data_IF_505925145506
#
_entry.id   IF_505925145506
#
_cell.length_a   1.000
_cell.length_b   1.000
_cell.length_c   1.000
_cell.angle_alpha   90.00
_cell.angle_beta   90.00
_cell.angle_gamma   90.00
#
_symmetry.space_group_name_H-M   'P 1'
#
loop_
_entity.id
_entity.type
_entity.pdbx_description
1 polymer ?
#
# COMPACT_ATOMS: atom_id res chain seq x y z
N UNK A 1 -42.64 35.36 21.11
CA UNK A 1 -43.37 35.02 21.36
C UNK A 1 -42.71 33.66 22.06
N UNK A 2 -42.58 33.50 23.27
CA UNK A 2 -43.46 32.37 24.35
C UNK A 2 -43.00 30.83 24.04
N UNK A 3 -42.59 30.29 24.49
CA UNK A 3 -42.32 29.92 26.20
C UNK A 3 -41.85 29.07 26.54
N UNK A 4 -40.73 28.90 27.78
CA UNK A 4 -39.90 28.55 28.33
C UNK A 4 -41.04 27.78 29.55
N UNK A 5 -40.51 26.14 29.57
CA UNK A 5 -40.56 25.65 31.04
C UNK A 5 -39.71 24.63 31.72
N UNK A 6 -39.05 25.17 32.60
CA UNK A 6 -38.32 24.18 34.11
C UNK A 6 -39.52 23.50 34.39
N UNK A 7 -39.05 22.28 34.55
CA UNK A 7 -39.59 22.14 36.12
C UNK A 7 -38.39 20.67 36.78
N UNK A 8 -38.28 21.52 37.55
CA UNK A 8 -37.32 21.45 39.06
C UNK A 8 -37.64 20.09 40.21
N UNK A 9 -36.85 19.90 40.29
CA UNK A 9 -36.64 18.78 41.98
C UNK A 9 -37.76 17.59 42.42
N UNK A 10 -37.14 16.82 43.51
CA UNK A 10 -37.29 16.78 44.57
C UNK A 10 -36.74 15.43 44.91
N UNK A 11 -35.58 15.93 46.14
CA UNK A 11 -34.98 15.12 46.74
C UNK A 11 -35.98 14.53 48.27
N UNK A 12 -35.79 13.44 48.18
CA UNK A 12 -35.67 12.59 50.04
C UNK A 12 -34.94 11.98 50.22
N UNK A 13 -34.33 12.16 51.58
CA UNK A 13 -33.67 10.98 52.37
C UNK A 13 -34.02 9.98 53.57
N UNK A 14 -33.32 9.70 53.96
CA UNK A 14 -33.47 8.96 55.50
C UNK A 14 -34.23 7.36 55.64
N UNK A 15 -33.31 6.76 56.11
CA UNK A 15 -33.40 5.91 56.85
C UNK A 15 -32.65 4.74 57.59
N UNK A 16 -32.22 4.71 58.74
CA UNK A 16 -31.02 3.97 59.55
C UNK A 16 -31.93 2.99 60.42
N UNK A 17 -31.48 1.42 59.98
CA UNK A 17 -31.97 0.77 60.93
C UNK A 17 -30.75 -0.23 61.47
N UNK A 18 -30.03 -0.01 62.63
CA UNK A 18 -29.25 -0.88 63.20
C UNK A 18 -30.25 -2.14 63.65
N UNK A 19 -29.30 -2.93 63.47
CA UNK A 19 -30.10 -4.09 64.42
C UNK A 19 -28.92 -5.46 64.60
N UNK A 20 -28.36 -5.42 65.56
CA UNK A 20 -27.26 -6.27 66.18
C UNK A 20 -27.47 -8.17 65.90
N UNK A 21 -26.48 -8.71 65.91
CA UNK A 21 -26.22 -9.96 66.73
C UNK A 21 -26.79 -11.04 65.91
N UNK A 22 -25.75 -12.52 65.48
CA UNK A 22 -25.33 -13.70 66.48
C UNK A 22 -24.33 -13.99 65.45
N UNK A 23 -22.89 -14.38 66.38
CA UNK A 23 -21.82 -15.54 66.16
C UNK A 23 -22.48 -16.54 65.80
N UNK A 24 -21.90 -17.32 64.60
CA UNK A 24 -21.93 -18.62 64.85
C UNK A 24 -20.61 -19.27 63.66
N UNK A 25 -19.34 -20.15 64.10
CA UNK A 25 -18.36 -20.31 63.14
C UNK A 25 -18.43 -21.08 62.26
N UNK A 26 -18.42 -20.52 60.92
CA UNK A 26 -18.42 -22.17 60.03
C UNK A 26 -17.38 -22.56 59.14
N UNK A 27 -16.69 -23.57 59.17
CA UNK A 27 -15.55 -24.05 58.75
C UNK A 27 -15.42 -23.48 57.25
N UNK A 28 -13.86 -23.63 56.92
CA UNK A 28 -13.17 -22.99 55.97
C UNK A 28 -13.16 -24.52 55.08
N UNK A 29 -13.89 -24.19 53.54
CA UNK A 29 -13.49 -25.01 52.19
C UNK A 29 -13.30 -24.00 51.45
N UNK A 30 -11.85 -23.51 51.34
CA UNK A 30 -11.40 -22.99 50.17
C UNK A 30 -12.09 -23.83 48.78
N UNK A 31 -12.63 -23.37 48.38
CA UNK A 31 -12.63 -24.02 46.70
C UNK A 31 -11.81 -22.88 46.04
N UNK A 32 -10.18 -23.04 45.95
CA UNK A 32 -9.49 -22.49 45.14
C UNK A 32 -10.40 -22.70 43.45
N UNK A 33 -10.71 -21.51 42.82
CA UNK A 33 -10.49 -21.55 41.37
C UNK A 33 -9.60 -21.10 41.26
N UNK A 34 -9.02 -22.03 40.66
CA UNK A 34 -7.45 -21.78 39.79
C UNK A 34 -8.02 -20.97 38.68
N UNK A 35 -7.73 -19.60 38.69
CA UNK A 35 -7.80 -18.58 37.83
C UNK A 35 -6.57 -18.79 36.71
N UNK A 36 -6.25 -19.71 35.60
CA UNK A 36 -5.58 -20.30 34.57
C UNK A 36 -4.95 -18.38 34.26
N UNK A 37 -3.35 -17.99 34.68
CA UNK A 37 -3.22 -16.90 34.17
C UNK A 37 -3.60 -16.91 32.48
N UNK A 38 -4.22 -15.69 31.93
CA UNK A 38 -4.48 -15.68 30.39
C UNK A 38 -3.04 -15.21 30.01
N UNK A 39 -2.57 -16.06 29.29
CA UNK A 39 -1.63 -15.82 28.35
C UNK A 39 -1.21 -14.50 27.76
N UNK A 40 -0.40 -13.96 28.04
CA UNK A 40 -0.23 -12.20 27.89
C UNK A 40 -0.53 -12.44 25.97
N UNK A 41 -1.56 -11.72 25.64
CA UNK A 41 -1.41 -11.86 23.97
C UNK A 41 -0.21 -11.31 23.44
N UNK A 42 0.50 -12.11 22.62
CA UNK A 42 1.68 -11.81 22.05
C UNK A 42 1.36 -10.82 21.00
N UNK A 43 1.95 -9.46 21.36
CA UNK A 43 2.39 -8.36 20.31
C UNK A 43 2.01 -9.02 18.86
N UNK A 44 1.58 -7.83 18.17
CA UNK A 44 1.15 -8.31 16.77
C UNK A 44 2.42 -8.30 16.12
N UNK A 45 2.77 -9.57 15.33
CA UNK A 45 4.00 -9.80 14.94
C UNK A 45 4.22 -8.57 13.85
N UNK A 46 5.20 -7.89 13.20
CA UNK A 46 5.23 -7.08 12.06
C UNK A 46 5.35 -7.26 10.90
N UNK A 47 5.02 -6.72 9.73
CA UNK A 47 4.47 -7.30 8.77
C UNK A 47 5.57 -8.40 8.24
N UNK A 48 4.91 -9.33 7.62
CA UNK A 48 5.77 -10.52 6.66
C UNK A 48 6.06 -10.30 5.63
N UNK A 49 7.74 -10.58 5.47
CA UNK A 49 8.69 -9.66 4.51
C UNK A 49 8.76 -11.19 3.36
N UNK A 50 8.17 -10.80 1.97
CA UNK A 50 8.17 -11.40 0.81
C UNK A 50 9.22 -10.95 -0.30
N UNK A 51 10.04 -11.74 -0.24
CA UNK A 51 11.13 -11.29 -1.37
C UNK A 51 11.00 -11.46 -2.35
N UNK A 52 11.08 -10.38 -3.59
CA UNK A 52 10.50 -10.92 -5.22
C UNK A 52 11.75 -10.59 -5.83
N UNK A 53 12.33 -11.19 -6.17
CA UNK A 53 13.32 -11.42 -7.41
C UNK A 53 12.32 -11.01 -8.83
N UNK A 54 13.03 -10.19 -9.24
CA UNK A 54 12.80 -9.32 -10.32
C UNK A 54 14.22 -9.73 -12.03
N UNK A 55 13.48 -10.72 -12.67
CA UNK A 55 15.07 -11.00 -13.66
C UNK A 55 14.64 -10.53 -15.13
N UNK A 56 14.90 -10.24 -16.18
CA UNK A 56 13.76 -9.72 -17.52
C UNK A 56 12.84 -10.53 -17.69
N UNK A 57 11.87 -10.36 -17.45
CA UNK A 57 10.75 -11.09 -17.91
C UNK A 57 10.10 -12.29 -17.04
N UNK A 58 10.82 -12.38 -16.06
CA UNK A 58 10.45 -12.99 -14.82
C UNK A 58 10.44 -12.82 -13.05
N UNK A 59 9.79 -13.61 -12.63
CA UNK A 59 9.47 -13.36 -10.86
C UNK A 59 10.15 -14.72 -10.34
N UNK A 60 10.28 -14.78 -9.27
CA UNK A 60 10.85 -15.59 -8.51
C UNK A 60 10.42 -14.97 -6.91
N UNK A 61 9.53 -15.56 -6.06
CA UNK A 61 8.86 -15.39 -5.37
C UNK A 61 7.68 -16.48 -4.50
N UNK A 62 7.88 -16.48 -3.18
CA UNK A 62 6.51 -17.81 -2.85
C UNK A 62 5.50 -17.92 -3.35
N UNK A 63 4.49 -18.67 -3.64
CA UNK A 63 3.40 -19.18 -4.32
C UNK A 63 2.51 -18.98 -3.29
N UNK A 64 2.39 -18.52 -2.23
CA UNK A 64 1.79 -18.15 -1.29
C UNK A 64 2.41 -17.72 -0.01
N UNK A 65 1.41 -16.54 0.88
CA UNK A 65 1.91 -15.59 1.26
C UNK A 65 0.86 -15.72 2.36
N UNK A 66 1.03 -15.19 3.82
CA UNK A 66 -0.27 -15.21 4.74
C UNK A 66 -1.10 -14.01 4.77
N UNK A 67 -2.12 -13.94 4.53
CA UNK A 67 -3.32 -12.38 4.99
C UNK A 67 -2.75 -12.00 6.24
N UNK A 68 -2.67 -10.34 5.96
CA UNK A 68 -2.34 -9.00 6.78
C UNK A 68 -1.83 -8.93 6.64
N UNK A 69 -0.80 -7.80 7.15
CA UNK A 69 0.50 -7.14 6.39
C UNK A 69 1.64 -7.71 6.01
N UNK A 70 2.13 -7.27 4.84
CA UNK A 70 2.83 -7.95 4.09
C UNK A 70 3.78 -7.02 3.74
N UNK A 71 4.95 -7.35 3.46
CA UNK A 71 5.97 -6.24 2.84
C UNK A 71 6.89 -7.36 1.54
N UNK A 72 6.32 -6.88 0.10
CA UNK A 72 7.11 -6.79 -0.64
C UNK A 72 8.38 -6.36 -0.73
N UNK A 73 9.33 -7.13 -0.64
CA UNK A 73 10.63 -6.43 -0.72
C UNK A 73 11.32 -6.95 -2.69
N UNK A 74 11.35 -5.99 -3.09
CA UNK A 74 11.20 -6.01 -4.70
C UNK A 74 13.11 -5.83 -5.08
N UNK A 75 13.40 -6.77 -5.14
CA UNK A 75 15.33 -7.03 -5.68
C UNK A 75 15.16 -6.94 -7.37
N UNK A 76 15.59 -5.95 -7.89
CA UNK A 76 15.90 -5.72 -9.53
C UNK A 76 17.33 -6.27 -10.19
N UNK A 77 17.05 -7.66 -10.26
CA UNK A 77 18.26 -8.38 -11.05
C UNK A 77 18.70 -8.31 -12.61
N UNK A 78 17.59 -7.85 -13.12
CA UNK A 78 17.33 -7.70 -14.50
C UNK A 78 18.10 -6.64 -15.09
N UNK A 79 18.39 -6.26 -15.98
CA UNK A 79 19.03 -5.31 -17.06
C UNK A 79 18.51 -3.85 -16.99
N UNK A 80 16.60 -4.01 -16.95
CA UNK A 80 15.93 -3.40 -17.36
C UNK A 80 15.18 -2.93 -15.91
N UNK A 81 14.08 -1.63 -15.98
CA UNK A 81 13.43 -0.95 -14.86
C UNK A 81 12.29 -2.49 -14.98
N UNK A 82 12.05 -2.46 -13.95
CA UNK A 82 10.77 -3.94 -13.00
C UNK A 82 10.04 -2.80 -12.15
N UNK A 83 8.91 -3.34 -11.87
CA UNK A 83 8.10 -3.10 -10.70
C UNK A 83 7.06 -4.69 -10.49
N UNK A 84 6.99 -4.40 -9.07
CA UNK A 84 6.51 -5.60 -8.85
C UNK A 84 4.85 -5.51 -8.37
N UNK A 85 4.08 -5.15 -9.32
CA UNK A 85 3.21 -4.52 -9.26
C UNK A 85 1.56 -5.42 -8.61
N UNK A 86 1.27 -5.30 -7.09
CA UNK A 86 -0.01 -7.02 -7.01
C UNK A 86 -1.35 -6.65 -7.05
N UNK A 87 -1.73 -7.44 -7.98
CA UNK A 87 -3.22 -7.35 -8.46
C UNK A 87 -4.07 -8.38 -7.62
N UNK A 88 -5.30 -8.24 -7.58
CA UNK A 88 -6.28 -9.09 -6.77
C UNK A 88 -7.38 -9.72 -8.34
N UNK A 89 -6.89 -11.37 -8.02
CA UNK A 89 -7.84 -11.71 -9.28
C UNK A 89 -9.67 -12.31 -8.04
N UNK A 90 -10.27 -11.41 -8.40
CA UNK A 90 -11.42 -11.83 -7.93
C UNK A 90 -12.70 -12.89 -8.94
N UNK A 91 -13.61 -13.57 -8.45
CA UNK A 91 -14.74 -14.71 -9.24
C UNK A 91 -14.19 -15.78 -9.56
N UNK A 92 -12.83 -16.19 -9.42
CA UNK A 92 -12.16 -17.05 -9.63
C UNK A 92 -10.88 -17.01 -10.42
N UNK A 93 -11.40 -16.07 -11.21
CA UNK A 93 -10.06 -15.19 -12.52
C UNK A 93 -8.50 -16.13 -12.31
N UNK A 94 -8.09 -15.93 -13.39
CA UNK A 94 -6.99 -16.92 -13.29
C UNK A 94 -5.36 -15.70 -14.20
N UNK A 95 -4.38 -15.91 -14.47
CA UNK A 95 -3.52 -15.45 -14.50
C UNK A 95 -3.82 -15.58 -16.55
N UNK A 96 -4.70 -16.70 -17.11
CA UNK A 96 -4.79 -16.73 -18.18
C UNK A 96 -6.18 -15.66 -18.49
N UNK A 97 -7.39 -15.71 -17.89
CA UNK A 97 -8.12 -14.86 -17.80
C UNK A 97 -7.29 -13.05 -17.58
N UNK A 98 -5.97 -12.99 -16.70
CA UNK A 98 -6.14 -11.80 -16.69
C UNK A 98 -4.82 -11.09 -18.22
N UNK A 99 -4.19 -12.43 -18.88
CA UNK A 99 -3.73 -12.17 -20.31
C UNK A 99 -4.33 -11.79 -21.38
N UNK A 100 -5.42 -12.54 -20.92
CA UNK A 100 -6.77 -12.44 -22.24
C UNK A 100 -7.86 -10.83 -22.38
N UNK A 101 -7.35 -10.36 -21.21
CA UNK A 101 -8.14 -8.51 -20.81
C UNK A 101 -7.11 -7.61 -21.04
N UNK A 102 -5.55 -8.09 -20.64
CA UNK A 102 -5.37 -7.33 -21.47
C UNK A 102 -4.60 -7.26 -23.12
N UNK A 103 -5.32 -7.94 -23.81
CA UNK A 103 -5.21 -8.00 -25.15
C UNK A 103 -6.22 -6.64 -25.60
N UNK A 104 -7.13 -6.30 -24.65
CA UNK A 104 -8.46 -5.13 -25.30
C UNK A 104 -7.73 -4.52 -24.38
N UNK A 105 -8.03 -2.87 -25.31
CA UNK A 105 -8.28 -1.44 -25.05
C UNK A 105 -9.25 -1.31 -24.09
N UNK A 106 -9.13 -0.30 -23.28
CA UNK A 106 -10.18 0.07 -22.49
C UNK A 106 -9.55 -0.27 -20.95
N UNK A 107 -11.18 -0.03 -20.00
CA UNK A 107 -10.73 0.18 -18.81
C UNK A 107 -10.37 -1.65 -18.18
N UNK A 108 -9.76 -1.33 -17.06
CA UNK A 108 -9.53 -2.97 -16.67
C UNK A 108 -10.93 -3.10 -16.00
N UNK A 109 -10.89 -4.94 -16.11
CA UNK A 109 -12.11 -5.34 -15.73
C UNK A 109 -12.71 -5.39 -14.55
N UNK A 110 -14.12 -5.64 -13.85
CA UNK A 110 -13.80 -5.46 -12.85
C UNK A 110 -13.50 -6.05 -11.77
N UNK A 111 -13.58 -7.65 -11.69
CA UNK A 111 -12.81 -8.65 -11.01
C UNK A 111 -11.33 -8.26 -11.09
N UNK A 112 -10.31 -7.34 -11.44
CA UNK A 112 -8.83 -6.95 -11.70
C UNK A 112 -9.06 -5.84 -10.59
N UNK A 113 -8.30 -6.20 -9.49
CA UNK A 113 -8.32 -5.03 -8.71
C UNK A 113 -6.63 -4.64 -7.99
N UNK A 114 -6.14 -3.76 -8.75
CA UNK A 114 -5.09 -2.90 -8.10
C UNK A 114 -4.80 -3.00 -7.08
N UNK A 115 -3.71 -3.78 -6.19
CA UNK A 115 -3.60 -3.35 -4.29
C UNK A 115 -2.13 -2.14 -4.34
N UNK A 116 -1.77 -2.29 -4.72
CA UNK A 116 -0.25 -1.60 -4.75
C UNK A 116 1.03 -2.47 -5.41
N UNK A 117 2.04 -2.44 -4.25
CA UNK A 117 3.14 -2.98 -4.60
C UNK A 117 4.39 -2.41 -5.12
N UNK A 118 5.43 -2.54 -4.62
CA UNK A 118 7.04 -2.11 -5.04
C UNK A 118 6.51 -1.35 -6.69
N UNK A 119 7.09 0.06 -6.66
CA UNK A 119 6.77 -0.14 -7.86
C UNK A 119 8.39 0.09 -8.36
N UNK A 120 8.43 1.25 -9.94
CA UNK A 120 9.66 1.28 -10.24
C UNK A 120 10.80 1.05 -10.09
N UNK A 121 11.85 -0.06 -10.35
CA UNK A 121 13.07 0.10 -9.81
C UNK A 121 14.23 -0.67 -10.62
N UNK A 122 15.21 0.28 -10.66
CA UNK A 122 16.12 0.36 -11.87
C UNK A 122 16.98 -0.86 -11.32
N UNK A 123 17.94 -1.08 -12.06
CA UNK A 123 18.88 -2.47 -12.33
C UNK A 123 19.35 -2.26 -11.30
N UNK A 124 19.84 -3.48 -10.39
CA UNK A 124 20.45 -3.52 -9.39
C UNK A 124 20.02 -2.84 -7.83
N UNK A 125 19.07 -2.13 -7.80
CA UNK A 125 18.46 -1.30 -6.88
C UNK A 125 17.07 -2.70 -6.17
N UNK A 126 16.61 -1.76 -5.01
CA UNK A 126 15.58 -2.78 -4.34
C UNK A 126 14.64 -1.83 -4.04
N UNK A 127 12.87 -1.83 -4.26
CA UNK A 127 11.94 -1.45 -3.14
C UNK A 127 11.19 -2.02 -2.29
N UNK A 128 10.40 -1.45 -1.42
CA UNK A 128 10.08 -1.99 -0.41
C UNK A 128 8.09 -1.44 -0.36
N UNK A 129 7.28 -2.71 -0.24
CA UNK A 129 5.99 -1.89 -0.11
C UNK A 129 5.16 -2.67 1.24
N UNK A 130 4.97 -2.35 1.93
CA UNK A 130 3.82 -2.89 2.62
C UNK A 130 2.14 -2.86 2.11
N UNK A 131 1.75 -3.64 2.08
CA UNK A 131 0.04 -4.03 1.92
C UNK A 131 -0.67 -4.89 3.03
N UNK A 132 -1.29 -4.57 3.42
CA UNK A 132 -2.72 -5.28 3.74
C UNK A 132 -3.47 -5.81 2.92
N UNK A 133 -3.17 -7.58 3.34
CA UNK A 133 -3.20 -8.17 2.09
C UNK A 133 -4.66 -9.19 2.84
N UNK A 134 -5.83 -9.70 2.49
CA UNK A 134 -6.98 -10.10 2.63
C UNK A 134 -6.84 -11.92 1.66
N UNK A 135 -6.97 -12.95 2.37
CA UNK A 135 -7.32 -14.19 1.86
C UNK A 135 -8.20 -14.02 0.18
N UNK A 136 -7.11 -15.18 -0.84
CA UNK A 136 -7.55 -14.77 -1.78
C UNK A 136 -6.46 -15.02 -3.07
N UNK A 137 -6.43 -15.28 -4.33
CA UNK A 137 -6.13 -15.47 -5.23
C UNK A 137 -5.44 -13.91 -6.14
N UNK A 138 -4.35 -13.69 -6.56
CA UNK A 138 -3.48 -12.70 -6.36
C UNK A 138 -2.31 -12.65 -7.31
N UNK A 139 -2.05 -11.86 -8.16
CA UNK A 139 -0.80 -11.77 -9.00
C UNK A 139 0.49 -10.71 -8.75
N UNK A 140 1.46 -10.99 -9.23
CA UNK A 140 2.63 -9.95 -9.15
C UNK A 140 2.85 -9.68 -10.81
N UNK A 141 2.67 -8.98 -11.53
CA UNK A 141 2.89 -7.88 -11.91
C UNK A 141 4.04 -6.81 -12.52
N UNK A 142 4.42 -7.04 -13.77
CA UNK A 142 5.19 -5.54 -14.63
C UNK A 142 4.84 -5.02 -15.57
N UNK A 143 3.91 -3.50 -15.41
CA UNK A 143 3.29 -3.42 -16.49
C UNK A 143 4.16 -2.52 -17.30
N UNK A 144 5.18 -2.23 -16.85
CA UNK A 144 6.60 -1.74 -17.47
C UNK A 144 7.16 -1.77 -18.79
N UNK A 145 6.72 -1.19 -19.74
CA UNK A 145 7.22 -1.60 -21.38
C UNK A 145 8.29 -1.57 -21.86
N UNK A 146 8.94 -2.61 -21.92
CA UNK A 146 10.48 -3.06 -22.54
C UNK A 146 10.96 -1.94 -23.41
N UNK A 147 11.98 -1.54 -24.16
CA UNK A 147 12.48 -0.70 -25.36
C UNK A 147 11.95 -0.82 -26.38
N UNK A 148 11.22 -1.99 -26.80
CA UNK A 148 10.48 -2.16 -27.81
C UNK A 148 8.83 -1.80 -27.84
N UNK A 149 8.83 -1.14 -26.44
CA UNK A 149 6.90 -0.82 -26.29
C UNK A 149 6.40 -2.07 -25.58
N UNK A 150 7.03 -3.64 -25.87
CA UNK A 150 5.53 -4.26 -25.40
C UNK A 150 6.01 -4.04 -23.72
N UNK A 151 4.75 -4.37 -23.21
CA UNK A 151 5.14 -3.99 -21.74
C UNK A 151 5.47 -5.51 -21.64
N UNK A 152 6.53 -5.88 -20.46
CA UNK A 152 6.64 -7.19 -19.52
C UNK A 152 6.00 -8.24 -19.11
N UNK A 153 4.85 -7.57 -18.53
CA UNK A 153 4.22 -8.81 -18.70
C UNK A 153 3.83 -9.44 -19.78
N UNK A 154 3.56 -8.58 -20.99
CA UNK A 154 3.48 -9.55 -22.21
C UNK A 154 4.45 -10.38 -22.70
N UNK A 155 5.73 -10.57 -22.29
CA UNK A 155 6.98 -11.31 -22.02
C UNK A 155 6.85 -12.48 -20.91
N UNK A 156 6.02 -12.59 -20.60
CA UNK A 156 5.80 -13.68 -19.38
C UNK A 156 5.74 -13.08 -17.46
N UNK A 157 6.28 -11.72 -17.44
CA UNK A 157 6.43 -11.12 -16.12
C UNK A 157 5.65 -10.78 -15.41
N UNK A 158 4.95 -11.89 -14.85
CA UNK A 158 4.02 -12.54 -13.90
C UNK A 158 3.70 -13.48 -13.71
N UNK A 159 3.30 -13.83 -12.02
CA UNK A 159 3.25 -14.52 -11.21
C UNK A 159 1.77 -14.35 -10.55
N UNK A 160 1.25 -15.49 -10.22
CA UNK A 160 0.56 -16.10 -9.00
C UNK A 160 0.87 -16.47 -8.19
N UNK A 161 0.12 -15.80 -7.05
CA UNK A 161 0.33 -16.43 -5.60
C UNK A 161 -0.82 -16.45 -4.95
N UNK A 162 -1.08 -17.26 -3.36
CA UNK A 162 -1.98 -17.17 -3.00
C UNK A 162 -2.29 -16.57 -1.68
N UNK A 163 -2.96 -15.50 -1.42
CA UNK A 163 -3.20 -15.30 0.30
C UNK A 163 -3.73 -16.31 1.24
N UNK A 164 -3.10 -17.02 1.80
CA UNK A 164 -3.53 -17.97 2.64
C UNK A 164 -3.80 -17.37 4.01
N UNK A 165 -4.79 -18.20 4.75
CA UNK A 165 -5.59 -18.12 6.25
C UNK A 165 -6.37 -17.30 6.35
N UNK A 166 -7.20 -16.99 7.67
CA UNK A 166 -7.76 -15.86 8.02
C UNK A 166 -7.49 -14.54 7.59
N UNK A 167 -8.74 -13.84 7.52
CA UNK A 167 -8.36 -12.17 7.67
C UNK A 167 -7.89 -11.68 8.86
N UNK A 168 -6.60 -10.91 8.41
CA UNK A 168 -6.27 -10.42 9.72
C UNK A 168 -6.67 -9.03 9.88
N UNK A 169 -6.78 -8.95 11.29
CA UNK A 169 -7.44 -7.49 11.88
C UNK A 169 -6.24 -6.64 12.28
N UNK A 170 -4.95 -6.80 11.97
CA UNK A 170 -3.61 -6.17 11.95
C UNK A 170 -3.58 -5.10 10.86
N UNK A 171 -3.11 -4.11 11.61
CA UNK A 171 -2.94 -3.00 10.53
C UNK A 171 -1.58 -2.42 9.82
N UNK A 172 -1.35 -1.86 9.09
CA UNK A 172 -0.46 -1.09 8.54
C UNK A 172 0.68 -0.67 9.39
N UNK A 173 1.79 -0.88 9.82
CA UNK A 173 2.76 -0.41 10.43
C UNK A 173 2.29 1.32 10.12
N UNK A 174 3.31 1.98 11.73
CA UNK A 174 3.24 3.62 11.98
C UNK A 174 4.00 3.83 10.64
N UNK A 175 3.55 5.03 9.74
CA UNK A 175 4.35 5.84 8.92
C UNK A 175 4.98 7.24 9.37
N UNK A 176 6.10 7.67 8.79
CA UNK A 176 6.87 8.92 9.20
C UNK A 176 6.17 9.50 8.45
N UNK A 177 5.19 9.69 7.67
CA UNK A 177 4.37 10.72 6.59
C UNK A 177 3.45 10.30 5.75
N UNK A 178 2.32 10.73 5.58
CA UNK A 178 1.50 10.25 4.87
C UNK A 178 1.87 11.07 3.34
N UNK A 179 1.00 10.66 1.91
CA UNK A 179 1.30 11.28 1.00
C UNK A 179 -0.36 10.72 0.40
N UNK A 180 -0.88 11.91 -0.04
CA UNK A 180 -2.47 11.86 -0.39
C UNK A 180 -2.36 11.47 -2.43
N UNK A 181 -3.36 10.92 -2.28
CA UNK A 181 -2.78 10.84 -4.17
C UNK A 181 -4.62 11.57 -4.65
N UNK A 182 -4.68 11.91 -5.03
CA UNK A 182 -6.10 12.73 -6.05
C UNK A 182 -6.03 13.19 -7.44
N UNK A 183 -7.00 13.45 -8.25
CA UNK A 183 -7.05 13.86 -9.28
C UNK A 183 -7.14 14.99 -9.10
N UNK A 184 -5.35 15.82 -9.78
CA UNK A 184 -4.16 14.94 -10.26
C UNK A 184 -2.86 15.75 -9.55
N UNK A 185 -3.35 14.92 -8.46
CA UNK A 185 -1.77 15.91 -7.41
C UNK A 185 -1.53 14.79 -6.31
N UNK A 186 -0.35 15.16 -5.78
CA UNK A 186 0.94 14.41 -4.92
C UNK A 186 0.59 15.43 -3.41
N UNK A 187 -0.11 14.97 -2.09
CA UNK A 187 -0.15 16.21 -1.24
C UNK A 187 0.70 15.49 -0.04
N UNK A 188 1.67 15.95 0.19
CA UNK A 188 1.99 15.64 1.77
C UNK A 188 2.00 17.11 2.50
N UNK A 189 2.05 16.77 3.93
CA UNK A 189 2.12 17.48 5.27
C UNK A 189 3.21 18.42 5.39
N UNK A 190 4.27 17.76 5.23
CA UNK A 190 5.41 18.28 5.24
C UNK A 190 6.49 18.23 4.31
N UNK A 191 7.44 18.80 4.56
CA UNK A 191 8.57 19.00 3.72
C UNK A 191 9.59 17.49 4.91
N UNK A 192 9.89 17.16 3.42
CA UNK A 192 10.76 15.66 3.13
C UNK A 192 12.36 16.07 3.79
N UNK A 193 12.50 15.28 4.61
CA UNK A 193 14.04 15.75 5.07
C UNK A 193 15.09 14.09 4.42
N UNK A 194 16.27 14.33 4.82
CA UNK A 194 17.19 13.10 4.46
C UNK A 194 17.21 12.01 5.46
N UNK A 195 17.19 10.63 5.52
CA UNK A 195 16.77 9.40 6.19
C UNK A 195 15.90 8.73 5.58
N UNK A 196 15.59 7.66 6.81
CA UNK A 196 14.87 6.62 6.38
C UNK A 196 13.31 7.11 6.55
N UNK A 197 12.23 6.53 5.70
CA UNK A 197 10.67 6.99 5.63
C UNK A 197 10.20 5.66 5.60
N UNK A 198 9.03 6.35 6.05
CA UNK A 198 7.90 5.59 5.89
C UNK A 198 6.82 5.63 5.64
N UNK A 199 6.73 6.13 4.31
CA UNK A 199 5.25 7.03 3.47
C UNK A 199 4.11 5.49 3.41
N UNK A 200 3.43 6.56 4.20
CA UNK A 200 1.14 5.65 3.87
C UNK A 200 0.89 6.45 2.83
N UNK A 201 1.00 5.94 1.19
CA UNK A 201 0.54 5.97 0.55
C UNK A 201 -1.02 6.39 0.23
N UNK A 202 -1.70 6.84 0.32
CA UNK A 202 -3.45 6.77 -0.15
C UNK A 202 -3.63 7.57 -1.21
N UNK A 203 -4.59 6.90 -1.81
CA UNK A 203 -5.59 6.85 -2.74
C UNK A 203 -6.80 7.24 -2.28
N UNK A 204 -6.93 8.70 -2.18
CA UNK A 204 -7.95 9.36 -1.71
C UNK A 204 -9.00 10.00 -3.33
N UNK A 205 -8.21 9.62 -4.83
CA UNK A 205 -8.91 10.21 -5.72
C UNK A 205 -10.04 8.97 -6.41
N UNK A 206 -10.79 9.12 -7.47
CA UNK A 206 -12.12 8.58 -7.38
C UNK A 206 -11.12 7.39 -8.65
N UNK A 207 -10.22 7.41 -8.78
CA UNK A 207 -9.56 6.77 -10.12
C UNK A 207 -8.43 5.67 -9.12
N UNK A 208 -8.17 4.88 -10.05
CA UNK A 208 -6.75 4.47 -9.72
C UNK A 208 -5.79 5.25 -10.33
N UNK A 209 -5.00 5.30 -8.51
CA UNK A 209 -3.29 5.77 -9.04
C UNK A 209 -2.35 4.98 -8.47
N UNK A 210 -1.04 5.70 -8.93
CA UNK A 210 0.47 5.09 -8.19
C UNK A 210 0.96 6.53 -7.84
N UNK A 211 2.08 5.95 -7.43
CA UNK A 211 3.15 6.60 -7.28
C UNK A 211 4.13 6.65 -7.14
N UNK A 212 5.54 6.83 -8.63
CA UNK A 212 6.75 6.36 -9.02
C UNK A 212 7.57 7.47 -8.39
N UNK A 213 8.13 6.89 -7.27
CA UNK A 213 9.52 8.17 -6.42
C UNK A 213 10.42 7.79 -7.37
N UNK A 214 11.12 9.29 -7.79
CA UNK A 214 12.01 9.37 -8.89
C UNK A 214 13.49 10.33 -8.11
N UNK A 215 14.42 9.86 -8.21
CA UNK A 215 15.47 10.75 -7.77
C UNK A 215 15.89 11.51 -8.87
N UNK A 216 15.51 12.86 -9.05
CA UNK A 216 16.36 13.08 -10.34
C UNK A 216 17.26 13.70 -10.19
N UNK A 217 18.07 13.21 -11.58
CA UNK A 217 19.68 14.05 -11.85
C UNK A 217 19.72 15.11 -12.26
N UNK A 218 21.50 15.56 -11.53
CA UNK A 218 21.19 17.36 -11.61
C UNK A 218 20.53 18.16 -12.88
N UNK A 219 19.61 18.84 -12.23
CA UNK A 219 19.39 19.88 -13.17
C UNK A 219 18.16 18.86 -14.21
N UNK A 220 17.30 17.81 -13.78
CA UNK A 220 16.52 17.34 -14.41
C UNK A 220 15.06 17.60 -13.47
N UNK A 221 13.84 17.57 -14.09
CA UNK A 221 12.40 17.63 -13.85
C UNK A 221 11.85 16.57 -13.62
N UNK A 222 10.78 15.91 -12.86
CA UNK A 222 9.70 14.57 -12.92
C UNK A 222 9.18 14.93 -14.77
N UNK A 223 8.96 16.13 -14.99
CA UNK A 223 8.49 16.31 -16.36
C UNK A 223 9.46 15.55 -17.13
N UNK A 224 10.82 15.88 -17.59
CA UNK A 224 12.14 15.63 -18.30
C UNK A 224 11.53 14.10 -18.19
N UNK A 225 11.47 13.09 -16.90
CA UNK A 225 11.21 11.72 -16.93
C UNK A 225 10.07 10.85 -17.64
N UNK A 226 8.72 11.80 -17.03
CA UNK A 226 7.59 11.33 -17.81
C UNK A 226 7.93 12.01 -19.45
N UNK A 227 8.44 12.60 -19.91
CA UNK A 227 8.54 12.86 -21.44
C UNK A 227 9.86 11.27 -21.75
N UNK A 228 10.50 11.30 -21.14
CA UNK A 228 11.73 9.97 -21.82
C UNK A 228 10.56 9.10 -21.74
N UNK A 229 9.69 8.45 -20.66
CA UNK A 229 9.13 7.42 -20.17
C UNK A 229 7.54 7.25 -21.14
N UNK A 230 7.09 8.52 -22.16
CA UNK A 230 6.45 8.10 -22.82
C UNK A 230 6.58 8.38 -24.22
N UNK A 231 6.76 9.84 -24.49
CA UNK A 231 6.79 10.51 -25.85
C UNK A 231 8.63 9.93 -26.91
N UNK A 232 9.61 10.11 -25.63
CA UNK A 232 11.16 9.53 -25.73
C UNK A 232 11.32 8.12 -25.73
N UNK A 233 10.19 6.89 -25.45
CA UNK A 233 10.38 5.54 -25.75
C UNK A 233 11.28 5.09 -25.03
N UNK A 234 11.71 5.98 -23.47
CA UNK A 234 12.65 5.01 -22.48
C UNK A 234 14.41 5.43 -23.71
N UNK A 235 14.30 6.22 -24.80
CA UNK A 235 15.81 6.28 -25.24
C UNK A 235 16.58 6.98 -24.27
N UNK A 236 17.60 6.91 -24.25
CA UNK A 236 19.07 7.55 -23.85
C UNK A 236 19.30 7.50 -22.33
N UNK A 237 20.31 8.20 -21.68
CA UNK A 237 20.19 7.79 -20.91
C UNK A 237 19.09 8.72 -19.63
N UNK A 238 18.41 8.09 -18.90
CA UNK A 238 17.28 8.14 -17.97
C UNK A 238 17.42 9.52 -17.20
N UNK A 239 16.70 10.50 -17.35
CA UNK A 239 16.43 11.97 -16.40
C UNK A 239 16.16 11.90 -15.00
N UNK A 240 15.96 10.84 -14.26
CA UNK A 240 15.57 10.16 -13.14
C UNK A 240 15.58 8.85 -12.96
N UNK A 241 16.01 8.15 -11.37
CA UNK A 241 16.45 7.51 -11.16
C UNK A 241 14.94 7.21 -10.27
N UNK A 242 14.19 6.14 -10.92
CA UNK A 242 13.10 5.18 -10.37
C UNK A 242 13.46 4.81 -8.91
N UNK A 243 13.37 4.66 -7.50
CA UNK A 243 13.55 4.28 -6.62
C UNK A 243 12.40 3.65 -5.55
N UNK A 244 11.73 2.83 -6.47
CA UNK A 244 10.29 2.64 -5.71
C UNK A 244 9.22 3.31 -6.09
N UNK A 245 8.11 3.32 -4.74
CA UNK A 245 6.91 4.00 -4.81
C UNK A 245 6.03 2.86 -5.11
N UNK A 246 4.71 3.59 -4.68
CA UNK A 246 3.30 2.39 -4.67
C UNK A 246 3.05 2.29 -6.10
N UNK A 247 2.56 1.22 -6.53
CA UNK A 247 1.94 0.56 -7.41
C UNK A 247 0.64 0.99 -7.86
N UNK A 248 -0.53 0.60 -9.08
CA UNK A 248 -2.01 0.93 -8.91
C UNK A 248 -2.50 0.53 -7.76
N UNK A 249 -3.28 1.35 -7.65
CA UNK A 249 -4.44 1.26 -6.09
C UNK A 249 -5.74 2.08 -6.73
N UNK A 250 -6.72 0.73 -6.00
CA UNK A 250 -7.76 1.28 -6.25
C UNK A 250 -8.40 2.83 -5.48
N UNK A 251 -9.69 3.53 -6.04
CA UNK A 251 -9.60 4.08 -4.93
C UNK A 251 -9.92 3.77 -3.15
N UNK A 252 -9.34 4.69 -2.40
CA UNK A 252 -9.52 4.14 -1.07
C UNK A 252 -8.42 3.11 -0.38
N UNK A 253 -7.65 2.24 -1.09
CA UNK A 253 -6.52 1.76 -1.02
C UNK A 253 -5.15 2.05 -0.46
N UNK A 254 -4.34 1.80 0.52
CA UNK A 254 -3.51 2.17 0.42
C UNK A 254 -2.16 0.87 0.82
N UNK A 255 -1.14 1.59 0.83
CA UNK A 255 0.52 0.93 0.69
C UNK A 255 1.57 2.02 1.27
N UNK A 256 2.43 1.09 2.53
CA UNK A 256 2.90 1.89 3.13
C UNK A 256 4.52 1.41 2.22
N UNK A 257 5.17 2.07 1.52
CA UNK A 257 6.52 2.77 1.07
C UNK A 257 7.36 2.68 1.98
N UNK A 258 9.13 1.95 2.21
CA UNK A 258 9.80 2.65 2.85
C UNK A 258 11.22 3.24 1.73
N UNK A 259 11.50 4.00 1.76
CA UNK A 259 12.57 4.56 1.51
C UNK A 259 13.65 5.27 2.05
N UNK A 260 14.98 4.99 2.13
CA UNK A 260 15.71 6.37 2.16
C UNK A 260 16.58 6.94 1.20
N UNK A 261 16.17 8.72 2.16
CA UNK A 261 16.23 9.38 1.05
C UNK A 261 17.39 10.47 1.67
N UNK A 262 18.22 10.40 0.77
CA UNK A 262 19.76 11.15 0.90
C UNK A 262 19.14 12.40 0.29
N UNK A 263 20.53 13.76 0.57
CA UNK A 263 20.14 15.05 -0.13
C UNK A 263 20.11 14.83 -1.52
N UNK A 264 19.58 15.89 -1.99
CA UNK A 264 19.26 15.83 -3.77
C UNK A 264 17.78 16.25 -3.66
N UNK A 265 17.23 16.43 -5.29
CA UNK A 265 16.32 16.68 -5.44
C UNK A 265 15.22 15.36 -6.05
N UNK A 266 13.86 15.50 -5.63
CA UNK A 266 13.29 13.74 -5.99
C UNK A 266 11.76 14.32 -6.35
N UNK A 267 11.15 13.97 -6.78
CA UNK A 267 9.72 13.62 -7.49
C UNK A 267 9.04 12.50 -7.39
N UNK A 268 7.54 12.86 -7.55
CA UNK A 268 6.68 12.05 -7.96
C UNK A 268 6.09 12.35 -9.07
N UNK A 269 5.47 10.81 -9.75
CA UNK A 269 4.91 10.74 -11.02
C UNK A 269 3.83 9.67 -11.02
N UNK A 270 2.29 9.44 -11.96
CA UNK A 270 1.54 8.93 -11.81
C UNK A 270 1.66 8.36 -13.31
N UNK A 271 1.62 7.36 -13.84
CA UNK A 271 1.09 6.90 -15.21
C UNK A 271 -0.16 6.09 -15.06
N UNK A 272 -0.91 5.87 -14.46
CA UNK A 272 -2.06 5.71 -14.42
C UNK A 272 -2.65 6.28 -15.49
N UNK A 273 -3.92 5.66 -16.42
CA UNK A 273 -4.60 5.82 -17.60
C UNK A 273 -5.56 6.31 -16.83
N UNK A 274 -5.98 7.57 -17.23
CA UNK A 274 -7.31 8.96 -17.00
C UNK A 274 -8.75 7.95 -17.21
N UNK A 275 -9.29 7.69 -16.48
CA UNK A 275 -10.69 6.73 -17.08
C UNK A 275 -11.35 7.78 -18.54
N UNK A 276 -11.07 9.04 -18.44
CA UNK A 276 -11.95 9.71 -19.17
C UNK A 276 -11.57 9.56 -21.35
N UNK A 277 -10.33 9.89 -20.86
CA UNK A 277 -9.45 10.06 -21.94
C UNK A 277 -8.46 9.08 -22.49
N UNK A 278 -7.95 8.05 -21.27
CA UNK A 278 -6.61 7.11 -21.75
C UNK A 278 -5.81 7.52 -21.68
N UNK A 279 -5.81 8.78 -21.45
CA UNK A 279 -3.90 9.24 -21.22
C UNK A 279 -3.47 8.85 -19.69
N UNK A 280 -1.97 9.16 -19.67
CA UNK A 280 -1.87 9.38 -18.26
C UNK A 280 -1.85 10.27 -17.75
N UNK A 281 -2.40 9.87 -16.37
CA UNK A 281 -2.30 11.09 -15.17
C UNK A 281 -1.51 12.53 -15.17
N UNK A 282 -0.44 11.84 -15.58
CA UNK A 282 0.92 13.25 -15.66
C UNK A 282 1.08 13.90 -16.98
N UNK A 283 0.26 13.29 -18.04
CA UNK A 283 -0.34 14.45 -19.00
C UNK A 283 -1.60 15.31 -18.24
N UNK A 284 -2.30 15.40 -17.15
CA UNK A 284 -3.34 16.04 -16.93
C UNK A 284 -2.65 16.51 -15.50
N UNK A 285 -0.88 16.91 -15.33
CA UNK A 285 -0.70 17.70 -14.55
C UNK A 285 0.12 16.39 -12.99
N UNK A 286 -0.54 15.63 -12.95
CA UNK A 286 -0.07 14.87 -12.02
C UNK A 286 1.39 13.79 -11.72
N UNK A 287 2.19 15.32 -11.04
CA UNK A 287 3.29 15.63 -10.95
C UNK A 287 4.53 16.11 -10.43
N UNK A 288 4.90 16.05 -9.55
CA UNK A 288 5.79 16.65 -8.24
C UNK A 288 7.22 16.79 -7.82
N UNK A 289 7.57 17.69 -7.38
CA UNK A 289 8.78 17.54 -7.44
C UNK A 289 9.34 18.43 -5.66
N UNK A 290 10.34 17.61 -4.80
CA UNK A 290 10.69 18.31 -3.94
C UNK A 290 11.76 18.45 -3.71
N UNK A 291 12.87 18.85 -2.92
CA UNK A 291 14.40 19.09 -2.66
C UNK A 291 14.27 18.05 -0.95
N UNK A 292 15.18 16.69 -0.94
CA UNK A 292 15.61 16.70 0.16
C UNK A 292 17.07 18.13 0.69
N UNK A 293 17.18 18.01 1.98
CA UNK A 293 18.36 18.67 2.64
C UNK A 293 18.89 17.86 3.71
#
# INVERSE_FOLDING_TARGET
>A
MTSVRNRTCLLMAAGLALACRSDKPVTDQAAGTGATPATPASAPAGPTTVHVKAADFKFDMPASVPAGPVNFHLMNEGKQLHQAMVVRLEDGKTLKDLAEAMKTEGPPPPWLKFVGGPNGTAPGATASSTLLLTPGQYAVVCFIPGRDGVPHMAKGMVQSFEVAGSASQAALPAATDTIHLTDYAFQSGHPISAGSHSFLVVNDGPQVHEMVLLKLMPGKTAKDFGDWATTGGMKGPPPAMPIGGAGFMEPRASSLVSADLTPGDYGYICFAPDSKDGKPHLAHGMLSQFTVQ
#
